data_IF_859753823919
#
_entry.id   IF_859753823919
#
_cell.length_a   1.000
_cell.length_b   1.000
_cell.length_c   1.000
_cell.angle_alpha   90.00
_cell.angle_beta   90.00
_cell.angle_gamma   90.00
#
_symmetry.space_group_name_H-M   'P 1'
#
loop_
_entity.id
_entity.type
_entity.pdbx_description
1 polymer ?
#
# COMPACT_ATOMS: atom_id res chain seq x y z
N UNK A 1 16.36 3.14 44.57
CA UNK A 1 16.46 2.90 43.00
C UNK A 1 18.13 2.27 42.13
N UNK A 2 19.25 2.11 42.97
CA UNK A 2 19.99 1.25 42.62
C UNK A 2 20.32 0.05 42.60
N UNK A 3 18.96 -0.88 43.48
CA UNK A 3 19.01 -2.46 43.45
C UNK A 3 18.56 -3.40 42.26
N UNK A 4 17.97 -2.37 41.57
CA UNK A 4 17.04 -2.71 40.29
C UNK A 4 18.01 -2.82 39.26
N UNK A 5 18.50 -1.34 39.17
CA UNK A 5 20.22 -1.15 37.97
C UNK A 5 20.88 -2.51 37.90
N UNK A 6 21.37 -2.98 39.47
CA UNK A 6 22.04 -4.10 39.86
C UNK A 6 21.74 -5.69 38.94
N UNK A 7 20.61 -5.38 39.11
CA UNK A 7 20.07 -6.56 38.92
C UNK A 7 19.17 -7.30 37.83
N UNK A 8 19.32 -6.03 36.93
CA UNK A 8 19.48 -5.89 35.27
C UNK A 8 20.51 -6.15 34.79
N UNK A 9 22.14 -5.66 35.06
CA UNK A 9 23.17 -5.91 34.79
C UNK A 9 23.10 -7.58 34.50
N UNK A 10 23.39 -8.13 36.08
CA UNK A 10 23.77 -9.33 36.30
C UNK A 10 23.00 -10.40 35.23
N UNK A 11 21.74 -9.93 35.38
CA UNK A 11 20.70 -11.07 34.36
C UNK A 11 21.06 -11.02 32.97
N UNK A 12 21.94 -9.97 32.23
CA UNK A 12 21.68 -9.55 30.87
C UNK A 12 23.76 -10.15 30.81
N UNK A 13 24.45 -9.92 31.87
CA UNK A 13 26.26 -10.05 32.07
C UNK A 13 26.84 -11.76 32.20
N UNK A 14 25.99 -12.22 33.14
CA UNK A 14 25.72 -13.24 34.03
C UNK A 14 24.61 -13.84 34.29
N UNK A 15 24.13 -14.58 32.69
CA UNK A 15 22.96 -15.50 32.87
C UNK A 15 22.88 -16.73 34.00
N UNK A 16 21.79 -16.52 35.14
CA UNK A 16 21.87 -17.96 35.61
C UNK A 16 20.46 -18.34 35.78
N UNK A 17 20.24 -19.97 36.12
CA UNK A 17 19.20 -20.69 36.43
C UNK A 17 18.81 -20.42 37.40
N UNK A 18 19.29 -19.38 38.26
CA UNK A 18 18.48 -19.65 39.63
C UNK A 18 18.35 -17.64 39.35
N UNK A 19 18.36 -17.07 38.69
CA UNK A 19 17.62 -15.70 38.50
C UNK A 19 16.76 -16.10 37.55
N UNK A 20 15.26 -15.34 38.20
CA UNK A 20 13.88 -15.82 37.11
C UNK A 20 14.04 -14.20 35.92
N UNK A 21 15.12 -13.20 36.48
CA UNK A 21 14.91 -11.84 35.00
C UNK A 21 15.55 -12.45 34.05
N UNK A 22 17.09 -13.15 34.51
CA UNK A 22 17.89 -13.66 33.28
C UNK A 22 17.29 -14.49 31.99
N UNK A 23 16.70 -15.41 32.65
CA UNK A 23 15.39 -16.07 31.96
C UNK A 23 14.73 -15.38 31.02
N UNK A 24 13.83 -14.71 31.53
CA UNK A 24 12.62 -13.88 31.31
C UNK A 24 13.50 -13.02 29.67
N UNK A 25 14.42 -12.17 30.18
CA UNK A 25 15.36 -11.33 29.19
C UNK A 25 15.55 -12.30 28.00
N UNK A 26 16.57 -13.67 28.31
CA UNK A 26 17.49 -14.31 27.32
C UNK A 26 15.84 -15.05 26.44
N UNK A 27 15.35 -15.35 27.05
CA UNK A 27 13.45 -16.10 26.43
C UNK A 27 13.23 -15.18 25.72
N UNK A 28 13.18 -14.00 25.75
CA UNK A 28 12.71 -12.52 24.66
C UNK A 28 13.74 -12.53 23.74
N UNK A 29 15.01 -12.24 24.03
CA UNK A 29 15.99 -12.39 23.39
C UNK A 29 15.89 -13.38 22.20
N UNK A 30 16.33 -14.66 22.53
CA UNK A 30 15.96 -16.08 21.70
C UNK A 30 14.42 -15.68 20.89
N UNK A 31 13.44 -15.42 21.27
CA UNK A 31 12.09 -15.02 21.17
C UNK A 31 12.23 -14.13 19.19
N UNK A 32 13.02 -13.32 19.72
CA UNK A 32 13.26 -11.97 18.84
C UNK A 32 14.29 -12.38 17.59
N UNK A 33 15.46 -13.44 18.33
CA UNK A 33 16.19 -13.56 16.82
C UNK A 33 15.69 -14.83 16.09
N UNK A 34 14.58 -15.84 16.69
CA UNK A 34 13.95 -16.53 16.04
C UNK A 34 13.24 -15.78 14.72
N UNK A 35 12.46 -14.90 15.16
CA UNK A 35 11.53 -14.01 14.17
C UNK A 35 12.90 -13.54 13.42
N UNK A 36 13.61 -13.19 13.58
CA UNK A 36 14.37 -12.19 12.63
C UNK A 36 15.04 -13.18 11.72
N UNK A 37 15.33 -14.48 11.97
CA UNK A 37 16.26 -15.37 11.14
C UNK A 37 15.66 -15.59 10.37
N UNK A 38 14.02 -16.03 10.62
CA UNK A 38 12.97 -16.45 9.71
C UNK A 38 12.55 -15.67 8.62
N UNK A 39 12.43 -14.18 9.18
CA UNK A 39 12.47 -13.31 8.35
C UNK A 39 13.56 -13.09 7.05
N UNK A 40 14.75 -13.37 7.46
CA UNK A 40 15.89 -13.17 6.40
C UNK A 40 15.53 -14.69 5.71
N UNK A 41 15.20 -15.61 6.36
CA UNK A 41 15.41 -16.51 5.10
C UNK A 41 14.02 -16.86 4.21
N UNK A 42 13.00 -15.74 4.81
CA UNK A 42 11.71 -15.64 3.83
C UNK A 42 10.46 -15.77 4.20
N UNK A 43 10.49 -16.85 5.51
CA UNK A 43 9.24 -17.10 6.37
C UNK A 43 8.78 -16.31 6.95
N UNK A 44 7.06 -16.31 5.99
CA UNK A 44 5.76 -15.32 6.44
C UNK A 44 5.15 -15.68 7.86
N UNK A 45 6.14 -15.32 8.92
CA UNK A 45 6.19 -15.54 10.22
C UNK A 45 4.52 -15.25 10.52
N UNK A 46 3.18 -15.24 10.66
CA UNK A 46 2.12 -14.61 10.98
C UNK A 46 1.85 -14.66 12.09
N UNK A 47 2.56 -13.82 12.99
CA UNK A 47 2.60 -14.07 14.67
C UNK A 47 1.69 -12.39 14.81
N UNK A 48 1.51 -11.85 13.88
CA UNK A 48 0.65 -10.77 14.17
C UNK A 48 -0.62 -10.63 13.57
N UNK A 49 -2.04 -10.72 14.09
CA UNK A 49 -3.38 -11.56 13.73
C UNK A 49 -3.19 -10.99 12.33
N UNK A 50 -3.86 -11.81 11.82
CA UNK A 50 -4.91 -12.20 10.25
C UNK A 50 -4.80 -11.20 9.99
N UNK A 51 -3.58 -10.36 9.07
CA UNK A 51 -4.43 -9.06 8.42
C UNK A 51 -5.11 -10.06 6.92
N UNK A 52 -6.27 -10.20 6.83
CA UNK A 52 -6.59 -10.60 5.15
C UNK A 52 -5.83 -10.07 4.44
N UNK A 53 -5.14 -10.62 3.59
CA UNK A 53 -4.13 -10.73 2.31
C UNK A 53 -3.96 -8.96 1.40
N UNK A 54 -4.06 -8.46 1.99
CA UNK A 54 -3.67 -6.61 1.60
C UNK A 54 -3.01 -6.89 0.66
N UNK A 55 -2.83 -7.31 -0.75
CA UNK A 55 -2.36 -7.13 -1.90
C UNK A 55 -1.26 -6.10 -2.03
N UNK A 56 -0.37 -5.63 -1.19
CA UNK A 56 0.49 -5.42 -1.32
C UNK A 56 1.40 -5.79 -2.45
N UNK A 57 0.52 -5.88 -3.75
CA UNK A 57 1.37 -6.13 -4.65
C UNK A 57 2.13 -4.87 -5.27
N UNK A 58 3.48 -4.56 -5.09
CA UNK A 58 4.19 -3.65 -5.96
C UNK A 58 3.68 -3.60 -7.31
N UNK A 59 3.55 -4.62 -7.49
CA UNK A 59 3.22 -5.26 -8.93
C UNK A 59 1.47 -4.66 -9.70
N UNK A 60 1.08 -3.37 -9.45
CA UNK A 60 -0.15 -3.27 -9.59
C UNK A 60 -0.44 -2.14 -10.53
N UNK A 61 0.75 -1.53 -10.60
CA UNK A 61 1.16 -0.26 -11.31
C UNK A 61 2.19 -1.17 -12.60
N UNK A 62 2.39 -2.35 -12.46
CA UNK A 62 3.67 -2.41 -13.05
C UNK A 62 3.73 -3.50 -14.48
N UNK A 63 2.46 -3.82 -14.40
CA UNK A 63 1.70 -3.95 -15.74
C UNK A 63 0.84 -3.35 -16.11
N UNK A 64 0.59 -2.44 -16.23
CA UNK A 64 -0.22 -1.62 -17.28
C UNK A 64 0.07 -2.20 -18.59
N UNK A 65 0.70 -2.91 -19.16
CA UNK A 65 0.35 -3.66 -20.35
C UNK A 65 0.55 -4.91 -20.59
N UNK A 66 -0.09 -5.48 -19.46
CA UNK A 66 -0.87 -6.85 -19.21
C UNK A 66 -2.11 -6.74 -19.91
N UNK A 67 -2.15 -7.38 -20.72
CA UNK A 67 -3.81 -6.77 -22.19
C UNK A 67 -4.80 -6.54 -20.23
N UNK A 68 -5.87 -5.61 -20.52
CA UNK A 68 -7.18 -5.93 -20.41
C UNK A 68 -7.63 -7.08 -19.73
N UNK A 69 -8.45 -7.55 -18.45
CA UNK A 69 -8.76 -8.73 -18.69
C UNK A 69 -9.75 -8.98 -19.88
N UNK A 70 -9.48 -9.95 -20.48
CA UNK A 70 -9.99 -10.58 -21.82
C UNK A 70 -10.38 -8.91 -22.69
N UNK A 71 -9.85 -8.21 -23.19
CA UNK A 71 -9.93 -7.35 -24.13
C UNK A 71 -11.19 -5.79 -23.66
N UNK A 72 -11.63 -6.05 -22.71
CA UNK A 72 -12.49 -5.23 -22.45
C UNK A 72 -12.14 -3.83 -22.51
N UNK A 73 -12.68 -2.67 -22.29
CA UNK A 73 -12.24 -1.54 -22.81
C UNK A 73 -12.27 -1.02 -21.06
N UNK A 74 -11.56 0.12 -20.41
CA UNK A 74 -11.66 0.49 -18.90
C UNK A 74 -12.54 0.71 -18.19
N UNK A 75 -13.42 1.41 -19.09
CA UNK A 75 -14.78 2.09 -19.01
C UNK A 75 -15.96 0.51 -18.28
N UNK A 76 -15.54 -0.30 -19.64
CA UNK A 76 -16.64 -1.71 -18.88
C UNK A 76 -15.59 -2.63 -17.61
N UNK A 77 -14.81 -2.29 -16.88
CA UNK A 77 -13.99 -2.65 -16.10
C UNK A 77 -14.48 -2.11 -14.77
N UNK A 78 -14.49 -0.50 -14.91
CA UNK A 78 -15.61 0.26 -13.95
C UNK A 78 -16.82 -0.13 -13.82
N UNK A 79 -17.38 -0.02 -14.75
CA UNK A 79 -18.87 -0.33 -14.50
C UNK A 79 -18.99 -1.75 -14.03
N UNK A 80 -18.36 -2.66 -14.58
CA UNK A 80 -18.36 -4.37 -14.20
C UNK A 80 -18.42 -3.86 -12.32
N UNK A 81 -17.01 -3.59 -11.89
CA UNK A 81 -16.43 -3.00 -10.57
C UNK A 81 -17.55 -2.16 -9.48
N UNK A 82 -18.49 -1.04 -10.09
CA UNK A 82 -19.56 -0.76 -9.45
C UNK A 82 -20.61 -2.17 -9.45
N UNK A 83 -21.19 -2.53 -10.16
CA UNK A 83 -22.24 -2.82 -10.34
C UNK A 83 -21.88 -4.12 -9.18
N UNK A 84 -20.68 -4.84 -9.08
CA UNK A 84 -20.03 -5.77 -7.88
C UNK A 84 -20.01 -5.16 -6.58
N UNK A 85 -20.18 -4.00 -6.50
CA UNK A 85 -19.99 -2.74 -5.51
C UNK A 85 -18.73 -2.45 -4.88
N UNK A 86 -17.57 -3.25 -5.74
CA UNK A 86 -16.16 -3.37 -5.68
C UNK A 86 -15.92 -1.72 -6.05
N UNK A 87 -15.79 -1.07 -4.86
CA UNK A 87 -15.29 0.46 -5.27
C UNK A 87 -14.30 0.91 -5.33
N UNK A 88 -13.09 0.15 -4.69
CA UNK A 88 -12.35 0.14 -4.67
C UNK A 88 -11.23 -0.28 -6.09
N UNK A 89 -11.71 -1.32 -6.53
CA UNK A 89 -11.37 -1.42 -7.78
C UNK A 89 -11.65 -0.78 -8.98
N UNK A 90 -13.08 -0.44 -8.83
CA UNK A 90 -13.07 0.81 -9.81
C UNK A 90 -12.73 2.02 -9.60
N UNK A 91 -12.19 2.47 -8.32
CA UNK A 91 -11.39 3.65 -8.12
C UNK A 91 -9.95 3.57 -8.84
N UNK A 92 -9.40 2.07 -8.77
CA UNK A 92 -7.84 1.71 -9.66
C UNK A 92 -8.36 1.55 -11.13
N UNK A 93 -9.67 1.48 -11.42
CA UNK A 93 -9.81 1.64 -13.43
C UNK A 93 -9.85 2.88 -13.06
N UNK A 94 -10.38 4.14 -12.91
CA UNK A 94 -11.01 5.20 -13.16
C UNK A 94 -9.26 5.92 -12.93
N UNK A 95 -8.26 5.62 -12.04
CA UNK A 95 -7.01 6.16 -12.19
C UNK A 95 -6.38 5.65 -13.44
N UNK A 96 -6.50 4.55 -13.58
CA UNK A 96 -5.38 3.94 -14.94
C UNK A 96 -6.06 5.00 -16.03
N UNK A 97 -7.39 4.91 -16.20
CA UNK A 97 -8.13 5.85 -17.27
C UNK A 97 -7.44 7.45 -17.44
N UNK A 98 -7.26 8.08 -15.99
CA UNK A 98 -7.05 9.23 -16.48
C UNK A 98 -5.78 8.66 -16.99
N UNK A 99 -4.63 7.99 -15.79
CA UNK A 99 -3.06 8.12 -16.43
C UNK A 99 -2.91 7.96 -18.26
N UNK A 100 -3.74 6.66 -18.51
CA UNK A 100 -4.03 6.84 -19.82
C UNK A 100 -4.27 8.04 -20.83
N UNK A 101 -5.47 8.49 -20.27
CA UNK A 101 -5.35 9.87 -21.13
C UNK A 101 -4.22 10.66 -21.00
N UNK A 102 -3.93 11.19 -19.80
CA UNK A 102 -2.46 11.88 -19.76
C UNK A 102 -1.07 11.55 -20.40
N UNK A 103 -1.15 9.98 -20.51
CA UNK A 103 -0.08 10.03 -21.68
C UNK A 103 -0.21 10.28 -23.00
N UNK A 104 -1.79 10.02 -23.60
CA UNK A 104 -2.63 10.58 -25.08
C UNK A 104 -2.25 11.60 -25.16
N UNK A 105 -2.40 12.24 -24.36
CA UNK A 105 -2.36 14.10 -24.64
C UNK A 105 -0.99 14.57 -24.24
N UNK A 106 -0.07 14.12 -24.27
CA UNK A 106 1.91 14.15 -24.32
C UNK A 106 2.13 14.66 -22.58
N UNK A 107 1.29 14.65 -21.58
CA UNK A 107 1.62 15.17 -20.35
C UNK A 107 2.18 14.27 -19.56
N UNK A 108 2.38 12.67 -19.89
CA UNK A 108 2.90 11.98 -19.03
C UNK A 108 3.62 11.12 -20.36
N UNK A 109 5.04 10.47 -19.56
CA UNK A 109 5.71 9.43 -20.45
C UNK A 109 5.35 8.10 -19.41
N UNK A 110 5.07 7.35 -20.14
CA UNK A 110 4.67 5.96 -19.29
C UNK A 110 6.59 5.02 -19.58
N UNK A 111 6.89 4.57 -18.40
CA UNK A 111 7.88 3.84 -18.19
C UNK A 111 7.47 2.63 -17.40
N UNK A 112 8.25 1.80 -17.45
CA UNK A 112 7.77 0.39 -16.87
C UNK A 112 7.71 0.88 -14.84
N UNK A 113 9.41 1.62 -14.99
CA UNK A 113 9.02 2.09 -13.24
C UNK A 113 9.06 3.28 -12.33
N UNK A 114 7.78 3.95 -13.11
CA UNK A 114 7.37 5.23 -12.81
C UNK A 114 6.18 4.73 -11.39
N UNK A 115 6.65 5.49 -10.46
CA UNK A 115 5.79 5.72 -9.03
C UNK A 115 4.47 6.50 -9.56
N UNK A 116 3.45 6.62 -8.55
CA UNK A 116 2.39 7.66 -8.84
C UNK A 116 3.63 9.11 -8.15
N UNK A 117 3.82 9.13 -7.52
CA UNK A 117 4.78 10.28 -7.03
C UNK A 117 5.57 11.18 -8.17
N UNK A 118 5.95 10.01 -9.36
CA UNK A 118 6.80 10.88 -10.49
C UNK A 118 5.92 10.97 -11.73
N UNK A 119 4.65 10.51 -11.58
CA UNK A 119 3.16 11.42 -12.37
C UNK A 119 3.04 12.62 -11.80
N UNK A 120 3.52 12.33 -10.80
CA UNK A 120 3.01 14.21 -10.09
C UNK A 120 4.11 14.90 -10.31
N UNK A 121 5.12 14.68 -10.26
CA UNK A 121 6.62 15.50 -10.53
C UNK A 121 6.03 15.80 -12.16
N UNK A 122 5.96 15.38 -13.27
CA UNK A 122 5.81 15.11 -14.39
C UNK A 122 4.85 16.32 -14.72
N UNK A 123 3.19 16.28 -14.15
CA UNK A 123 2.43 17.27 -14.32
C UNK A 123 2.31 18.39 -13.44
N UNK A 124 3.41 18.88 -12.35
CA UNK A 124 3.85 20.26 -12.12
C UNK A 124 3.12 21.73 -12.50
N UNK A 125 3.02 21.38 -14.34
CA UNK A 125 2.63 22.27 -14.81
C UNK A 125 1.33 22.06 -15.71
N UNK A 126 0.39 20.91 -15.50
CA UNK A 126 -0.46 21.05 -15.80
C UNK A 126 -1.35 21.76 -14.97
N UNK A 127 -2.64 22.68 -16.11
CA UNK A 127 -3.89 23.36 -15.08
C UNK A 127 -4.43 22.73 -14.14
N UNK A 128 -4.50 20.84 -14.14
CA UNK A 128 -5.40 20.56 -13.43
C UNK A 128 -4.46 19.71 -12.17
N UNK A 129 -3.31 20.40 -12.11
CA UNK A 129 -2.20 19.63 -11.05
C UNK A 129 -3.15 19.27 -9.71
N UNK A 130 -3.45 20.44 -9.15
CA UNK A 130 -3.82 20.22 -7.66
C UNK A 130 -5.46 19.17 -8.00
N UNK A 131 -6.12 18.95 -9.03
CA UNK A 131 -7.15 17.74 -8.89
C UNK A 131 -6.58 16.77 -9.15
N UNK A 132 -5.56 16.58 -10.11
CA UNK A 132 -5.07 15.17 -10.57
C UNK A 132 -3.68 14.41 -9.13
N UNK A 133 -3.47 15.61 -8.06
CA UNK A 133 -2.65 15.34 -6.86
C UNK A 133 -4.12 14.91 -5.85
N UNK A 134 -4.92 14.65 -5.80
CA UNK A 134 -6.30 14.86 -5.28
C UNK A 134 -6.69 13.60 -5.51
N UNK A 135 -6.77 13.04 -6.99
CA UNK A 135 -7.31 11.83 -7.47
C UNK A 135 -6.35 10.79 -7.27
N UNK A 136 -4.80 10.89 -7.23
CA UNK A 136 -3.96 10.11 -6.99
C UNK A 136 -3.75 9.80 -5.53
N UNK A 137 -3.97 10.55 -4.43
CA UNK A 137 -3.81 10.64 -3.17
C UNK A 137 -5.39 9.48 -2.59
N UNK A 138 -6.57 9.74 -3.41
CA UNK A 138 -7.76 9.29 -3.27
C UNK A 138 -7.36 7.77 -3.66
N UNK A 139 -6.64 7.57 -4.71
CA UNK A 139 -6.13 5.98 -5.50
C UNK A 139 -5.57 5.52 -4.92
N UNK A 140 -4.50 6.21 -3.80
CA UNK A 140 -3.33 5.73 -3.41
C UNK A 140 -4.37 5.24 -1.58
N UNK A 141 -4.86 5.90 -1.12
CA UNK A 141 -6.15 5.78 0.04
C UNK A 141 -6.49 4.95 0.02
N UNK A 142 -7.56 4.60 -1.47
CA UNK A 142 -8.92 3.80 -1.24
C UNK A 142 -8.79 2.65 -2.33
N UNK A 143 -7.66 2.70 -2.81
CA UNK A 143 -6.97 0.66 -3.01
C UNK A 143 -6.25 0.55 -2.23
N UNK A 144 -5.06 1.08 -2.11
CA UNK A 144 -3.61 0.21 -1.35
C UNK A 144 -3.97 0.50 0.54
N UNK A 145 -4.93 1.45 1.22
CA UNK A 145 -4.92 1.92 2.24
C UNK A 145 -5.87 0.81 2.93
N UNK A 146 -6.39 0.12 2.73
CA UNK A 146 -7.37 -0.99 3.22
C UNK A 146 -8.63 -0.29 3.80
N UNK A 147 -9.09 0.75 3.10
CA UNK A 147 -10.33 1.53 3.39
C UNK A 147 -11.51 0.67 2.70
N UNK A 148 -12.66 0.80 3.86
CA UNK A 148 -13.57 0.12 2.82
C UNK A 148 -14.63 1.27 2.38
N UNK A 149 -14.06 1.46 0.84
CA UNK A 149 -14.84 2.18 -0.22
C UNK A 149 -16.46 1.99 0.06
N UNK A 150 -17.81 2.96 0.10
CA UNK A 150 -18.59 3.49 0.13
C UNK A 150 -19.17 3.50 -1.59
N UNK A 151 -20.38 3.79 -1.76
CA UNK A 151 -21.15 4.19 -2.95
C UNK A 151 -20.84 5.73 -2.73
N UNK A 152 -21.17 6.77 -1.62
CA UNK A 152 -20.90 8.20 -0.95
C UNK A 152 -19.73 8.39 -1.90
N UNK A 153 -18.39 7.66 -1.03
CA UNK A 153 -17.03 8.08 -1.27
C UNK A 153 -16.63 7.80 -3.13
N UNK A 154 -17.32 7.02 -3.20
CA UNK A 154 -17.37 6.63 -5.26
C UNK A 154 -17.82 7.49 -5.66
N UNK A 155 -18.98 8.17 -5.10
CA UNK A 155 -19.52 9.84 -5.96
C UNK A 155 -19.07 11.08 -5.70
N UNK A 156 -18.17 11.00 -4.74
CA UNK A 156 -17.23 12.33 -4.82
C UNK A 156 -16.05 11.86 -5.28
N UNK A 157 -15.42 10.54 -5.47
CA UNK A 157 -14.69 10.26 -6.62
C UNK A 157 -14.68 10.99 -7.85
N UNK A 158 -15.84 10.28 -8.37
CA UNK A 158 -16.08 10.89 -9.64
C UNK A 158 -15.91 11.83 -9.80
N UNK A 159 -16.67 12.84 -8.90
CA UNK A 159 -17.15 14.57 -9.34
C UNK A 159 -15.60 14.82 -8.71
N UNK A 160 -14.75 14.57 -8.72
CA UNK A 160 -13.19 14.58 -8.43
C UNK A 160 -12.44 14.60 -9.56
N UNK A 161 -12.48 13.28 -10.30
CA UNK A 161 -12.01 13.48 -11.90
C UNK A 161 -12.66 13.73 -13.03
N UNK A 162 -14.19 13.91 -12.87
CA UNK A 162 -15.38 14.75 -13.82
C UNK A 162 -14.46 16.14 -13.69
N UNK A 163 -13.86 16.90 -12.78
CA UNK A 163 -13.61 18.36 -12.28
C UNK A 163 -12.03 18.60 -13.31
N UNK A 164 -11.32 17.50 -13.70
CA UNK A 164 -10.18 17.34 -14.40
C UNK A 164 -10.65 18.09 -15.91
N UNK A 165 -10.09 18.93 -15.91
CA UNK A 165 -10.34 19.37 -17.46
C UNK A 165 -9.23 19.04 -18.47
N UNK A 166 -9.69 18.09 -19.36
CA UNK A 166 -8.93 17.19 -20.09
C UNK A 166 -8.84 18.07 -21.89
#
# INVERSE_FOLDING_TARGET
MYVLRLRFYEAIFNPSWNNPLSIIVWTLFAGIAVVVVAKLMGADLALFGRKKALHHSPDAVRNSNDQLPNGQSLEALIQKAIQQKAYSEALRWQYLALIEQLIKQGWLRKELQHTNSEYLIQLRKHPNYEQIRACTLLFEYGYYGGFHLQSSHWEQAQALFASIKT
#
